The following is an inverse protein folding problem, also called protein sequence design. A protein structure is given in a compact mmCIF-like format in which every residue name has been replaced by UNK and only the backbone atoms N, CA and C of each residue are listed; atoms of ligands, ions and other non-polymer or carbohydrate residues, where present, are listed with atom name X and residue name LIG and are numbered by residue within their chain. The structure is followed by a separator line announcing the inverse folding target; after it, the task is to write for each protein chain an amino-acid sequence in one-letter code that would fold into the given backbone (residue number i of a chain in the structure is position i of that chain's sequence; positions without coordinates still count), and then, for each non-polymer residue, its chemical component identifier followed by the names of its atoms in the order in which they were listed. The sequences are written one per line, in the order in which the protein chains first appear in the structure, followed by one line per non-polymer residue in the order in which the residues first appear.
data_IF_114257730689
#
_entry.id   IF_114257730689
#
_cell.length_a   1.000
_cell.length_b   1.000
_cell.length_c   1.000
_cell.angle_alpha   90.00
_cell.angle_beta   90.00
_cell.angle_gamma   90.00
#
_symmetry.space_group_name_H-M   'P 1'
#
loop_
_entity.id
_entity.type
_entity.pdbx_description
1 polymer ?
#
# COMPACT_ATOMS: atom_id res chain seq x y z
N UNK A 1 -6.60 -11.97 -2.15
CA UNK A 1 -5.48 -11.33 -1.63
C UNK A 1 -4.11 -10.78 -2.56
N UNK A 2 -3.50 -11.33 -3.35
CA UNK A 2 -2.80 -11.58 -3.99
C UNK A 2 -2.53 -10.23 -4.96
N UNK A 3 -4.09 -9.89 -5.46
CA UNK A 3 -4.39 -8.79 -6.09
C UNK A 3 -4.52 -7.04 -5.53
N UNK A 4 -4.96 -7.08 -4.24
CA UNK A 4 -4.35 -6.03 -3.31
C UNK A 4 -2.86 -5.43 -3.55
N UNK A 5 -2.14 -6.67 -3.20
CA UNK A 5 -0.52 -6.55 -3.10
C UNK A 5 -0.29 -5.97 -4.55
N UNK A 6 -0.46 -6.70 -5.50
CA UNK A 6 -0.14 -5.94 -6.86
C UNK A 6 -0.53 -5.32 -7.22
N UNK A 7 -2.13 -4.46 -6.66
CA UNK A 7 -2.03 -2.96 -7.20
C UNK A 7 -1.40 -2.08 -6.12
N UNK A 8 -1.18 -2.58 -4.92
CA UNK A 8 0.03 -1.83 -4.26
C UNK A 8 1.05 -1.76 -5.00
N UNK A 9 2.01 -2.53 -5.45
CA UNK A 9 3.27 -2.65 -6.03
C UNK A 9 2.97 -1.99 -7.06
N UNK A 10 2.06 -1.75 -8.02
CA UNK A 10 2.04 -0.91 -9.36
C UNK A 10 1.63 0.00 -9.12
N UNK A 11 1.13 0.76 -8.09
CA UNK A 11 1.01 2.18 -7.76
C UNK A 11 2.41 2.39 -7.29
N UNK A 12 2.75 1.73 -6.67
CA UNK A 12 3.90 2.37 -6.02
C UNK A 12 5.38 2.55 -6.92
N UNK A 13 5.47 1.52 -8.00
CA UNK A 13 6.12 1.38 -8.97
C UNK A 13 6.21 2.56 -9.82
N UNK A 14 4.94 2.97 -10.43
CA UNK A 14 4.59 4.05 -11.22
C UNK A 14 4.13 5.41 -10.60
N UNK A 15 4.09 5.69 -9.11
CA UNK A 15 4.89 6.74 -8.55
C UNK A 15 6.14 7.09 -8.77
N UNK A 16 7.14 5.91 -8.22
CA UNK A 16 8.65 6.31 -8.27
C UNK A 16 8.95 6.59 -9.69
N UNK A 17 8.31 6.20 -10.66
CA UNK A 17 8.66 6.18 -12.07
C UNK A 17 8.39 8.36 -12.67
N UNK A 18 7.31 8.48 -11.90
CA UNK A 18 6.57 9.69 -12.27
C UNK A 18 7.83 10.76 -11.51
N UNK A 19 7.77 10.67 -10.35
CA UNK A 19 8.85 11.68 -9.22
C UNK A 19 10.31 11.30 -9.86
N UNK A 20 11.13 10.34 -10.05
CA UNK A 20 11.97 10.03 -10.67
C UNK A 20 12.21 10.83 -12.34
N UNK A 21 11.43 10.76 -12.98
CA UNK A 21 11.77 11.14 -14.39
C UNK A 21 11.18 13.06 -14.25
N UNK A 22 10.82 13.56 -13.28
CA UNK A 22 10.36 15.16 -12.84
C UNK A 22 11.54 15.14 -12.20
N UNK A 23 11.97 14.87 -11.08
CA UNK A 23 13.52 14.95 -10.83
C UNK A 23 14.71 15.03 -11.75
N UNK A 24 14.51 14.40 -12.81
CA UNK A 24 15.52 14.10 -13.91
C UNK A 24 15.29 15.33 -14.88
N UNK A 25 14.19 15.71 -15.34
CA UNK A 25 13.78 16.71 -16.10
C UNK A 25 13.90 18.21 -15.89
N UNK A 26 14.24 18.43 -14.55
CA UNK A 26 14.61 19.54 -13.77
C UNK A 26 16.39 19.62 -13.29
N UNK A 27 17.03 18.85 -13.00
CA UNK A 27 18.12 18.43 -13.27
C UNK A 27 19.10 19.02 -14.19
N UNK A 28 19.68 19.93 -13.14
CA UNK A 28 20.95 20.53 -14.19
C UNK A 28 20.36 21.84 -15.04
N UNK A 29 19.11 22.41 -14.91
CA UNK A 29 18.34 23.17 -15.22
C UNK A 29 18.58 24.35 -13.91
N UNK A 30 19.17 25.70 -14.69
CA UNK A 30 19.56 26.76 -14.16
C UNK A 30 18.21 27.55 -14.09
N UNK A 31 17.72 27.87 -15.02
CA UNK A 31 16.12 28.72 -14.81
C UNK A 31 15.37 28.09 -14.67
N UNK A 32 15.05 27.50 -13.57
CA UNK A 32 14.19 26.69 -12.93
C UNK A 32 13.39 27.61 -11.96
N UNK A 33 11.92 28.16 -11.93
CA UNK A 33 11.34 29.29 -10.90
C UNK A 33 10.96 28.54 -9.33
N UNK A 34 11.48 29.24 -9.27
CA UNK A 34 11.15 28.74 -7.67
C UNK A 34 9.73 28.06 -7.17
N UNK A 35 8.98 28.35 -7.74
CA UNK A 35 7.52 27.58 -7.53
C UNK A 35 7.36 26.68 -8.30
N UNK A 36 8.27 26.47 -8.93
CA UNK A 36 8.17 24.65 -9.57
C UNK A 36 8.93 23.97 -8.46
N UNK A 37 9.59 24.43 -8.24
CA UNK A 37 11.15 23.83 -7.13
C UNK A 37 10.43 23.57 -5.60
N UNK A 38 9.31 24.44 -5.57
CA UNK A 38 8.57 24.20 -4.36
C UNK A 38 7.33 22.77 -4.70
N UNK A 39 7.25 22.98 -5.76
CA UNK A 39 5.72 21.85 -5.55
C UNK A 39 6.38 20.57 -6.18
N UNK A 40 7.91 20.01 -6.42
CA UNK A 40 7.79 19.38 -6.69
C UNK A 40 8.17 18.67 -5.04
N UNK A 41 8.85 19.37 -4.30
CA UNK A 41 9.54 18.73 -2.95
C UNK A 41 7.88 18.59 -2.52
N UNK A 42 6.94 19.15 -2.79
CA UNK A 42 5.78 18.84 -2.12
C UNK A 42 5.50 17.60 -2.75
N UNK A 43 5.58 17.14 -3.85
CA UNK A 43 4.96 15.98 -4.69
C UNK A 43 6.18 15.09 -3.79
N UNK A 44 7.19 15.01 -4.00
CA UNK A 44 8.21 14.36 -3.05
C UNK A 44 7.67 13.65 -1.66
N UNK A 45 7.34 14.77 -1.21
CA UNK A 45 6.64 15.04 0.17
C UNK A 45 5.48 13.59 0.02
N UNK A 46 4.83 14.04 -0.47
CA UNK A 46 3.49 13.23 -1.05
C UNK A 46 3.70 11.43 -1.38
N UNK A 47 4.77 11.43 -2.35
CA UNK A 47 5.38 10.54 -2.35
C UNK A 47 5.66 9.66 -1.24
N UNK A 48 6.89 10.18 -0.10
CA UNK A 48 7.06 9.84 0.85
C UNK A 48 6.41 9.05 1.67
N UNK A 49 4.94 9.77 2.00
CA UNK A 49 3.53 9.78 3.22
C UNK A 49 3.33 8.81 2.06
N UNK A 50 2.91 8.19 0.84
CA UNK A 50 2.21 6.87 0.47
C UNK A 50 3.08 6.02 0.48
N UNK A 51 4.61 5.91 0.26
CA UNK A 51 5.50 5.17 0.58
C UNK A 51 5.32 4.04 1.88
N UNK A 52 4.92 5.15 2.96
CA UNK A 52 4.84 4.74 4.03
C UNK A 52 3.64 3.93 4.47
N UNK A 53 2.51 4.68 4.12
CA UNK A 53 1.27 3.56 3.78
C UNK A 53 1.15 2.48 3.02
N UNK A 54 2.27 2.44 2.42
CA UNK A 54 2.64 1.25 1.93
C UNK A 54 3.35 0.25 2.70
N UNK A 55 3.87 0.62 3.56
CA UNK A 55 4.85 -0.06 4.11
C UNK A 55 4.30 -0.79 5.52
N UNK A 56 2.87 -0.05 5.78
CA UNK A 56 1.86 -0.65 7.03
C UNK A 56 1.13 -1.61 5.85
N UNK A 57 0.86 -1.68 4.37
CA UNK A 57 0.09 -2.48 4.40
C UNK A 57 0.87 -4.06 3.93
N UNK A 58 2.21 -4.09 3.45
CA UNK A 58 3.37 -4.85 3.34
C UNK A 58 3.70 -5.52 5.22
N UNK A 59 3.55 -4.96 6.11
CA UNK A 59 3.94 -5.34 7.43
C UNK A 59 2.57 -6.20 8.07
N UNK A 60 1.38 -5.72 7.56
CA UNK A 60 0.15 -6.45 7.59
C UNK A 60 0.15 -7.69 6.89
N UNK A 61 1.15 -8.43 6.19
CA UNK A 61 1.16 -9.85 5.22
C UNK A 61 1.96 -10.68 6.35
N UNK A 62 2.82 -10.25 7.43
CA UNK A 62 3.00 -10.90 8.28
C UNK A 62 2.33 -11.95 9.22
N UNK A 63 1.02 -11.12 9.84
CA UNK A 63 0.07 -11.47 10.61
C UNK A 63 -1.10 -12.53 9.61
N UNK A 64 -0.61 -13.35 9.37
CA UNK A 64 -2.00 -13.69 8.03
C UNK A 64 -1.43 -14.74 8.51
N UNK A 65 -2.80 -15.47 9.80
CA UNK A 65 -3.39 -17.09 10.26
C UNK A 65 -3.58 -18.06 9.25
N UNK A 66 -2.79 -17.55 7.82
CA UNK A 66 -3.58 -18.81 6.93
C UNK A 66 -2.19 -20.10 6.86
N UNK A 67 -1.55 -19.73 7.80
CA UNK A 67 -0.35 -20.81 8.09
C UNK A 67 -0.96 -21.79 8.66
N UNK A 68 -2.21 -21.42 9.78
CA UNK A 68 -2.79 -22.51 10.50
C UNK A 68 -3.55 -24.05 9.73
N UNK A 69 -4.19 -23.68 8.49
CA UNK A 69 -4.33 -24.46 7.63
C UNK A 69 -3.96 -26.02 7.52
N UNK A 70 -2.49 -25.82 7.84
CA UNK A 70 -1.51 -26.82 7.86
C UNK A 70 -1.52 -27.62 9.24
N UNK A 71 -1.86 -27.21 10.12
CA UNK A 71 -1.37 -27.27 11.86
C UNK A 71 -2.72 -27.44 12.14
N UNK A 72 -3.99 -27.12 12.06
CA UNK A 72 -5.63 -27.56 11.97
C UNK A 72 -5.90 -28.81 12.19
N UNK A 73 -5.10 -30.02 10.95
CA UNK A 73 -5.02 -31.02 11.05
C UNK A 73 -4.25 -32.18 11.80
N UNK A 74 -3.16 -30.80 12.45
CA UNK A 74 -2.20 -31.69 13.91
C UNK A 74 -3.33 -31.20 15.16
N UNK A 75 -3.44 -30.40 15.49
CA UNK A 75 -4.45 -29.66 16.77
C UNK A 75 -5.69 -30.39 16.70
N UNK A 76 -6.56 -30.71 15.79
CA UNK A 76 -7.38 -31.40 16.16
C UNK A 76 -7.85 -33.25 16.15
N UNK A 77 -6.33 -33.45 15.70
CA UNK A 77 -6.04 -35.18 15.49
C UNK A 77 -6.82 -35.72 16.65
N UNK A 78 -6.46 -35.55 18.15
CA UNK A 78 -7.06 -36.09 19.20
C UNK A 78 -8.30 -35.96 19.93
N UNK A 79 -9.34 -34.91 19.01
CA UNK A 79 -10.50 -35.13 19.32
C UNK A 79 -11.47 -35.78 19.24
N UNK A 80 -12.80 -35.96 19.93
CA UNK A 80 -14.51 -36.75 19.25
C UNK A 80 -14.63 -35.79 18.17
N UNK A 81 -15.02 -36.60 17.13
CA UNK A 81 -15.30 -36.13 15.95
C UNK A 81 -16.66 -35.22 16.26
N UNK A 82 -17.13 -35.23 17.16
CA UNK A 82 -18.60 -34.63 17.93
C UNK A 82 -17.71 -33.11 17.73
N UNK A 83 -16.78 -32.69 18.94
CA UNK A 83 -16.06 -31.98 18.85
C UNK A 83 -15.14 -31.09 18.08
N UNK A 84 -14.53 -31.97 17.20
CA UNK A 84 -13.83 -31.26 15.88
C UNK A 84 -15.00 -30.17 15.48
N UNK A 85 -15.97 -30.63 15.24
CA UNK A 85 -17.05 -29.70 14.23
C UNK A 85 -17.37 -28.39 15.08
N UNK A 86 -17.64 -28.56 15.98
CA UNK A 86 -17.50 -27.37 16.88
C UNK A 86 -16.29 -26.20 16.72
N UNK A 87 -15.13 -27.07 17.53
CA UNK A 87 -14.03 -26.38 17.57
C UNK A 87 -13.57 -25.74 16.42
N UNK A 88 -13.60 -26.77 14.91
CA UNK A 88 -13.49 -26.35 13.58
C UNK A 88 -14.76 -24.90 13.26
N UNK A 89 -15.30 -25.08 13.88
CA UNK A 89 -15.92 -23.88 13.16
C UNK A 89 -15.96 -22.42 13.99
N UNK A 90 -15.72 -22.54 14.98
CA UNK A 90 -15.45 -21.60 16.09
C UNK A 90 -14.37 -20.81 15.26
N UNK A 91 -13.42 -22.01 15.00
CA UNK A 91 -11.72 -21.31 14.87
C UNK A 91 -12.01 -20.60 13.10
N UNK A 92 -12.75 -21.27 12.49
CA UNK A 92 -13.08 -20.50 11.30
C UNK A 92 -14.10 -18.92 11.35
N UNK A 93 -14.80 -19.36 12.22
CA UNK A 93 -15.19 -17.94 12.38
C UNK A 93 -14.60 -16.73 12.98
N UNK A 94 -13.92 -17.29 14.15
CA UNK A 94 -12.39 -16.23 14.71
C UNK A 94 -11.73 -15.67 13.68
N UNK A 95 -11.02 -16.61 12.90
CA UNK A 95 -10.32 -16.78 11.66
C UNK A 95 -10.30 -15.57 10.70
N UNK A 96 -11.73 -15.58 10.63
CA UNK A 96 -13.11 -14.90 9.34
C UNK A 96 -12.77 -13.35 9.71
N UNK A 97 -13.45 -13.42 11.54
CA UNK A 97 -13.46 -12.12 11.61
C UNK A 97 -11.98 -10.80 11.73
N UNK A 98 -11.24 -12.10 12.11
CA UNK A 98 -9.89 -11.10 12.46
C UNK A 98 -9.34 -10.98 10.69
N UNK A 99 -9.71 -11.92 9.54
CA UNK A 99 -9.26 -11.73 8.50
C UNK A 99 -10.04 -10.41 7.87
N UNK A 100 -11.30 -10.15 8.61
CA UNK A 100 -12.05 -9.23 7.82
C UNK A 100 -11.23 -7.71 8.48
N UNK A 101 -10.76 -7.68 9.78
CA UNK A 101 -10.85 -6.49 10.24
C UNK A 101 -9.19 -6.26 9.84
N UNK A 102 -7.96 -7.08 9.43
CA UNK A 102 -7.02 -7.03 8.37
C UNK A 102 -7.61 -6.57 6.80
N UNK A 103 -8.17 -6.99 6.58
CA UNK A 103 -8.81 -6.79 5.13
C UNK A 103 -9.26 -5.05 4.94
N UNK A 104 -9.92 -4.72 5.54
CA UNK A 104 -10.70 -3.24 5.99
C UNK A 104 -9.20 -2.74 6.25
N UNK A 105 -8.55 -2.86 7.03
CA UNK A 105 -7.08 -1.79 7.59
C UNK A 105 -6.54 -1.48 6.42
N UNK A 106 -5.53 -2.88 5.68
CA UNK A 106 -5.62 -2.86 4.39
C UNK A 106 -5.95 -2.21 3.49
N UNK A 107 -7.41 -2.15 2.98
CA UNK A 107 -8.11 -0.95 2.18
C UNK A 107 -8.22 0.27 2.32
N UNK A 108 -8.25 0.35 3.79
CA UNK A 108 -7.88 2.01 4.01
C UNK A 108 -6.19 2.33 3.83
N UNK A 109 -5.30 1.89 3.87
CA UNK A 109 -4.20 2.45 3.66
C UNK A 109 -3.63 1.94 2.51
N UNK A 110 -4.08 1.16 1.73
CA UNK A 110 -4.50 1.61 0.21
C UNK A 110 -5.20 2.90 -0.06
N UNK A 111 -6.25 2.98 0.21
CA UNK A 111 -7.14 4.35 -0.16
C UNK A 111 -5.77 5.67 -0.08
N UNK A 112 -5.54 5.58 1.44
CA UNK A 112 -4.34 6.38 1.79
C UNK A 112 -3.45 6.97 0.81
N UNK A 113 -2.69 5.80 0.43
CA UNK A 113 -1.62 5.16 -1.17
C UNK A 113 -2.35 6.10 -2.53
N UNK A 114 -3.58 5.81 -2.48
CA UNK A 114 -4.28 6.00 -3.74
C UNK A 114 -4.17 8.16 -3.75
N UNK A 115 -5.05 8.64 -2.66
CA UNK A 115 -4.94 9.78 -2.72
C UNK A 115 -3.28 10.52 -2.48
N UNK A 116 -2.40 10.00 -1.73
CA UNK A 116 -1.06 10.40 -1.50
C UNK A 116 -0.22 10.26 -3.75
N UNK A 117 -0.97 9.41 -4.21
CA UNK A 117 -0.11 8.98 -5.23
C UNK A 117 -1.22 10.16 -6.42
N UNK A 118 -2.23 10.49 -6.26
CA UNK A 118 -3.14 11.90 -7.26
C UNK A 118 -2.26 12.99 -6.70
N UNK A 119 -2.43 13.13 -5.21
CA UNK A 119 -1.64 14.29 -5.05
C UNK A 119 -0.57 14.73 -6.00
N UNK A 120 0.45 13.75 -5.51
CA UNK A 120 1.84 13.47 -6.14
C UNK A 120 2.16 13.62 -8.09
N UNK A 121 1.17 12.99 -8.70
CA UNK A 121 1.17 13.17 -10.08
C UNK A 121 0.67 14.38 -10.51
N UNK A 122 -0.51 15.19 -9.54
CA UNK A 122 -0.69 16.54 -9.81
C UNK A 122 -0.02 17.67 -9.74
N UNK A 123 1.08 17.28 -8.79
CA UNK A 123 1.89 18.44 -8.41
C UNK A 123 2.93 18.31 -9.49
N UNK A 124 3.66 17.03 -9.56
CA UNK A 124 4.40 16.80 -10.79
C UNK A 124 4.27 17.54 -11.89
N UNK A 125 2.93 17.26 -12.30
CA UNK A 125 2.18 17.69 -13.19
C UNK A 125 2.23 18.97 -13.69
N UNK A 126 1.90 19.98 -12.61
CA UNK A 126 1.85 21.32 -12.86
C UNK A 126 3.10 22.01 -12.25
N UNK A 127 4.41 21.65 -11.21
CA UNK A 127 5.26 21.61 -11.15
C UNK A 127 6.09 21.83 -13.15
N UNK A 128 5.88 20.74 -13.64
CA UNK A 128 6.50 20.31 -15.26
C UNK A 128 5.77 21.56 -15.89
N UNK A 129 4.62 21.75 -16.02
CA UNK A 129 3.88 22.61 -16.88
C UNK A 129 4.16 23.77 -16.70
N UNK A 130 4.36 24.38 -15.23
CA UNK A 130 4.80 25.74 -14.94
C UNK A 130 6.27 25.66 -15.19
N UNK A 131 7.26 25.09 -14.97
CA UNK A 131 8.76 25.06 -15.38
C UNK A 131 8.82 25.10 -16.90
N UNK A 132 7.76 24.83 -18.13
CA UNK A 132 7.80 25.02 -19.42
C UNK A 132 7.13 26.44 -19.61
N UNK A 133 6.84 26.95 -19.17
CA UNK A 133 5.64 28.47 -19.05
C UNK A 133 6.82 29.73 -18.98
N UNK A 134 7.81 29.27 -17.79
CA UNK A 134 8.69 30.39 -17.72
C UNK A 134 10.14 30.55 -18.29
#
# INVERSE_FOLDING_TARGET
MNALDTKAFALFSASAVVVGLAGLGIWGRQDVPPGAGILLVAAVVAFVVGAFAMLDCVRLRRHRSSDHADVLWQDYWDLEVADIKHALVEDIAESSEHNERVIRAKTRSLGWALVAAIAETSLVGTSLAWSSLA
#
